data_IF_016722466521
#
_entry.id   IF_016722466521
#
_cell.length_a   1.000
_cell.length_b   1.000
_cell.length_c   1.000
_cell.angle_alpha   90.00
_cell.angle_beta   90.00
_cell.angle_gamma   90.00
#
_symmetry.space_group_name_H-M   'P 1'
#
loop_
_entity.id
_entity.type
_entity.pdbx_description
1 polymer ?
#
# COMPACT_ATOMS: atom_id res chain seq x y z
N UNK A 1 3.54 -32.15 5.79
CA UNK A 1 4.41 -31.21 6.02
C UNK A 1 5.67 -30.75 6.03
N UNK A 2 5.88 -29.68 5.68
CA UNK A 2 7.21 -29.77 5.11
C UNK A 2 8.07 -29.00 6.65
N UNK A 3 9.01 -29.38 7.18
CA UNK A 3 10.44 -29.01 7.95
C UNK A 3 11.10 -28.24 7.55
N UNK A 4 10.86 -27.43 6.08
CA UNK A 4 11.69 -26.56 5.24
C UNK A 4 11.89 -25.37 5.95
N UNK A 5 12.17 -24.30 6.22
CA UNK A 5 11.96 -22.91 7.09
C UNK A 5 12.64 -21.99 5.58
N UNK A 6 12.68 -22.35 4.33
CA UNK A 6 13.34 -21.94 3.15
C UNK A 6 12.70 -22.44 1.83
N UNK A 7 11.81 -21.20 1.27
CA UNK A 7 11.34 -21.69 -0.26
C UNK A 7 12.01 -20.87 -0.96
N UNK A 8 12.52 -21.72 -1.92
CA UNK A 8 13.13 -21.14 -3.46
C UNK A 8 12.10 -20.83 -4.29
N UNK A 9 11.86 -19.69 -4.82
CA UNK A 9 10.93 -19.10 -6.10
C UNK A 9 11.65 -18.97 -7.35
N UNK A 10 11.13 -18.66 -8.29
CA UNK A 10 11.24 -17.75 -9.10
C UNK A 10 10.73 -16.69 -9.31
N UNK A 11 11.32 -15.38 -9.99
CA UNK A 11 11.47 -13.93 -9.90
C UNK A 11 10.61 -13.45 -11.26
N UNK A 12 11.04 -14.49 -12.22
CA UNK A 12 10.39 -14.61 -13.44
C UNK A 12 8.88 -14.00 -14.03
N UNK A 13 8.25 -14.58 -12.54
CA UNK A 13 6.77 -14.21 -12.31
C UNK A 13 6.37 -13.70 -11.80
N UNK A 14 4.87 -12.91 -11.70
CA UNK A 14 4.06 -12.43 -10.83
C UNK A 14 3.54 -13.36 -9.60
N UNK A 15 4.21 -13.80 -8.29
CA UNK A 15 3.79 -14.50 -7.63
C UNK A 15 3.16 -13.83 -6.14
N UNK A 16 2.43 -14.21 -5.55
CA UNK A 16 1.80 -13.91 -4.10
C UNK A 16 2.26 -15.55 -3.43
N UNK A 17 2.94 -15.00 -2.04
CA UNK A 17 3.12 -15.82 -1.15
C UNK A 17 2.59 -15.65 0.10
N UNK A 18 1.59 -16.22 1.31
CA UNK A 18 1.43 -16.32 2.26
C UNK A 18 1.97 -17.52 3.10
N UNK A 19 1.91 -17.30 4.12
CA UNK A 19 2.21 -18.71 5.40
C UNK A 19 0.91 -18.70 6.00
N UNK A 20 0.45 -20.26 6.39
CA UNK A 20 -0.45 -20.22 7.04
C UNK A 20 0.17 -21.21 7.87
N UNK A 21 -0.17 -21.08 9.18
CA UNK A 21 0.56 -22.28 10.39
C UNK A 21 -0.81 -23.15 10.49
N UNK A 22 -0.56 -24.29 10.58
CA UNK A 22 -1.32 -25.37 10.94
C UNK A 22 -1.50 -25.98 12.66
N UNK A 23 -1.78 -25.82 13.75
CA UNK A 23 -1.71 -26.35 14.76
C UNK A 23 -2.00 -27.92 14.78
N UNK A 24 -1.33 -28.19 16.16
CA UNK A 24 -1.66 -29.90 16.46
C UNK A 24 -3.24 -30.34 16.46
N UNK A 25 -4.22 -29.31 16.09
CA UNK A 25 -5.50 -29.83 16.36
C UNK A 25 -6.09 -29.77 14.64
N UNK A 26 -5.24 -29.41 14.07
CA UNK A 26 -5.44 -29.16 12.05
C UNK A 26 -6.16 -27.51 12.04
N UNK A 27 -6.11 -27.02 13.43
CA UNK A 27 -6.41 -25.57 12.92
C UNK A 27 -5.49 -24.47 12.49
N UNK A 28 -6.11 -24.18 11.35
CA UNK A 28 -5.18 -23.25 10.36
C UNK A 28 -5.36 -21.47 10.87
N UNK A 29 -3.98 -21.22 11.36
CA UNK A 29 -3.72 -19.62 12.00
C UNK A 29 -4.67 -18.81 10.67
N UNK A 30 -4.29 -17.36 11.00
CA UNK A 30 -4.70 -16.57 9.72
C UNK A 30 -3.61 -16.52 8.68
N UNK A 31 -3.60 -16.15 7.52
CA UNK A 31 -2.51 -15.91 6.26
C UNK A 31 -1.52 -14.98 6.72
N UNK A 32 -0.49 -14.77 7.30
CA UNK A 32 0.90 -14.06 6.98
C UNK A 32 -0.12 -12.34 5.91
N UNK A 33 0.74 -11.01 6.10
CA UNK A 33 0.92 -10.11 5.21
C UNK A 33 1.33 -11.29 4.08
N UNK A 34 0.97 -10.65 2.76
CA UNK A 34 1.42 -11.22 1.85
C UNK A 34 3.03 -10.71 0.96
N UNK A 35 3.69 -11.96 0.66
CA UNK A 35 5.15 -11.42 -0.06
C UNK A 35 4.70 -11.43 -1.41
N UNK A 36 5.00 -10.82 -2.14
CA UNK A 36 4.94 -10.18 -3.71
C UNK A 36 6.52 -10.53 -4.09
N UNK A 37 6.45 -11.59 -5.16
CA UNK A 37 7.52 -11.92 -6.02
C UNK A 37 7.31 -12.14 -7.36
N UNK A 38 7.96 -10.65 -8.17
CA UNK A 38 8.27 -10.12 -9.25
C UNK A 38 9.40 -9.92 -9.99
N UNK A 39 9.50 -9.73 -11.01
CA UNK A 39 10.53 -8.87 -11.81
C UNK A 39 10.57 -7.79 -11.70
N UNK A 40 11.71 -6.95 -10.40
CA UNK A 40 11.67 -5.28 -10.10
C UNK A 40 11.78 -4.79 -11.26
N UNK A 41 12.51 -5.07 -12.27
CA UNK A 41 12.60 -4.14 -13.82
C UNK A 41 11.08 -3.51 -14.35
N UNK A 42 10.51 -4.22 -13.99
CA UNK A 42 8.72 -3.48 -13.96
C UNK A 42 8.52 -2.41 -13.08
N UNK A 43 9.32 -2.41 -12.14
CA UNK A 43 8.86 -1.58 -10.84
C UNK A 43 8.97 -0.18 -11.37
N UNK A 44 7.78 0.51 -11.42
CA UNK A 44 8.45 2.11 -10.79
C UNK A 44 7.89 2.63 -9.45
N UNK A 45 8.84 3.27 -8.99
CA UNK A 45 8.54 3.97 -7.43
C UNK A 45 8.16 5.51 -8.05
N UNK A 46 7.15 6.08 -7.58
CA UNK A 46 6.29 7.62 -7.82
C UNK A 46 6.48 7.75 -6.20
N UNK A 47 7.62 8.88 -5.96
CA UNK A 47 7.37 9.63 -4.85
C UNK A 47 6.61 10.54 -4.61
N UNK A 48 5.21 10.58 -3.31
CA UNK A 48 4.78 11.70 -3.18
C UNK A 48 4.85 12.92 -3.06
N UNK A 49 5.92 12.71 -2.54
CA UNK A 49 6.17 14.29 -2.12
C UNK A 49 7.15 15.53 -3.20
N UNK A 50 7.14 14.75 -4.68
CA UNK A 50 7.90 15.42 -6.35
C UNK A 50 6.05 15.73 -6.67
N UNK A 51 4.71 15.67 -6.04
CA UNK A 51 3.28 15.68 -6.88
C UNK A 51 2.58 16.93 -5.72
N UNK A 52 2.87 16.52 -4.41
CA UNK A 52 2.38 17.04 -3.28
C UNK A 52 3.04 17.80 -2.33
N UNK A 53 2.63 19.86 -2.07
CA UNK A 53 3.20 20.87 -1.77
C UNK A 53 3.63 20.36 -0.06
N UNK A 54 2.84 19.89 0.21
CA UNK A 54 2.85 19.67 2.06
C UNK A 54 3.60 18.24 2.47
N UNK A 55 4.89 18.17 1.71
CA UNK A 55 5.30 17.30 2.76
C UNK A 55 6.25 17.53 4.02
N UNK A 56 6.63 16.44 4.33
CA UNK A 56 7.76 16.20 5.80
C UNK A 56 8.59 15.51 5.65
N UNK A 57 9.33 15.58 6.39
CA UNK A 57 10.51 14.93 6.73
C UNK A 57 11.41 14.29 8.34
N UNK A 58 9.81 14.99 9.16
CA UNK A 58 10.71 14.72 10.76
C UNK A 58 10.68 13.32 10.82
N UNK A 59 10.18 12.29 10.56
CA UNK A 59 10.49 10.63 10.77
C UNK A 59 11.74 10.09 9.84
N UNK A 60 11.96 9.04 9.97
CA UNK A 60 13.38 8.19 9.84
C UNK A 60 12.85 7.33 8.35
N UNK A 61 13.44 6.98 7.67
CA UNK A 61 13.63 5.36 7.12
C UNK A 61 12.80 5.95 5.87
N UNK A 62 12.24 6.83 5.49
CA UNK A 62 11.47 6.99 4.35
C UNK A 62 12.17 7.09 3.08
N UNK A 63 11.62 6.86 1.80
CA UNK A 63 12.67 6.88 0.33
C UNK A 63 12.36 8.58 0.12
N UNK A 64 13.16 9.17 -0.97
CA UNK A 64 13.11 10.35 -1.14
C UNK A 64 13.39 11.23 -0.78
N UNK A 65 12.83 12.41 -0.64
CA UNK A 65 13.07 13.52 0.44
C UNK A 65 12.20 13.82 1.16
N UNK A 66 11.50 12.91 1.36
CA UNK A 66 10.22 13.05 2.05
C UNK A 66 8.76 12.42 2.04
N UNK A 67 8.01 12.85 3.12
CA UNK A 67 6.54 11.99 2.86
C UNK A 67 5.23 12.85 2.70
N UNK A 68 4.39 12.25 2.64
CA UNK A 68 2.68 13.27 2.64
C UNK A 68 2.04 12.71 3.75
N UNK A 69 1.60 13.39 4.47
CA UNK A 69 0.53 12.92 5.54
C UNK A 69 -0.88 13.08 4.89
N UNK A 70 -1.42 11.95 5.25
CA UNK A 70 -2.96 11.94 4.92
C UNK A 70 -4.04 11.92 6.35
N UNK A 71 -5.12 12.63 6.49
CA UNK A 71 -6.10 12.44 6.99
C UNK A 71 -7.26 13.34 7.20
N UNK A 72 -8.03 13.34 8.20
CA UNK A 72 -9.57 13.82 7.95
C UNK A 72 -10.03 15.01 7.44
N UNK A 73 -8.18 15.96 7.24
CA UNK A 73 -8.52 17.37 6.92
C UNK A 73 -7.15 17.67 5.72
N UNK A 74 -6.56 17.19 5.91
CA UNK A 74 -4.88 17.12 5.20
C UNK A 74 -4.94 16.17 4.41
N UNK A 75 -4.38 16.65 2.82
CA UNK A 75 -4.39 15.59 2.08
C UNK A 75 -5.32 14.81 1.60
N UNK A 76 -6.52 15.05 1.74
CA UNK A 76 -8.02 14.24 1.99
C UNK A 76 -7.67 14.02 0.28
N UNK A 77 -7.29 14.47 -0.90
CA UNK A 77 -7.60 13.65 -1.98
C UNK A 77 -6.01 14.33 -2.57
N UNK A 78 -5.48 12.98 -3.16
CA UNK A 78 -4.04 13.14 -3.87
C UNK A 78 -3.81 12.48 -5.22
N UNK A 79 -3.43 13.11 -5.87
CA UNK A 79 -3.34 12.94 -7.43
C UNK A 79 -1.91 12.73 -8.10
N UNK A 80 -1.78 11.17 -8.56
CA UNK A 80 -0.49 11.11 -8.97
C UNK A 80 -0.49 10.94 -10.40
N UNK A 81 0.31 11.56 -11.28
CA UNK A 81 0.47 10.97 -12.82
C UNK A 81 1.26 9.60 -13.11
N UNK A 82 0.74 9.03 -14.12
CA UNK A 82 1.70 7.70 -14.07
C UNK A 82 1.18 7.60 -15.75
N UNK A 83 2.77 7.00 -16.26
CA UNK A 83 2.48 6.39 -18.13
C UNK A 83 2.80 5.36 -18.09
N UNK A 84 1.95 4.30 -18.44
CA UNK A 84 1.74 3.21 -18.66
C UNK A 84 2.89 3.04 -20.15
N UNK A 85 3.84 1.93 -20.45
CA UNK A 85 4.63 1.65 -21.35
C UNK A 85 3.87 1.00 -21.88
N UNK A 86 3.08 -0.14 -21.69
CA UNK A 86 2.46 -1.18 -22.06
C UNK A 86 1.16 -1.45 -21.91
N UNK A 87 -0.13 -1.64 -22.71
CA UNK A 87 -0.88 -2.05 -22.25
C UNK A 87 -1.16 -3.46 -21.67
N UNK A 88 -1.68 -3.31 -20.32
CA UNK A 88 -1.66 -4.92 -19.22
C UNK A 88 -2.25 -4.51 -18.11
N UNK A 89 -2.09 -5.81 -16.99
CA UNK A 89 -2.31 -5.71 -15.89
C UNK A 89 -1.71 -5.33 -14.96
N UNK A 90 -1.97 -4.10 -14.74
CA UNK A 90 -0.62 -3.66 -13.43
C UNK A 90 -0.98 -3.75 -12.35
N UNK A 91 -0.20 -4.03 -11.60
CA UNK A 91 -0.39 -3.81 -9.65
C UNK A 91 0.47 -2.85 -8.84
N UNK A 92 -0.22 -2.20 -7.89
CA UNK A 92 0.14 -0.99 -7.23
C UNK A 92 -0.09 -1.14 -5.78
N UNK A 93 0.29 -0.39 -5.02
CA UNK A 93 0.28 -0.64 -3.16
C UNK A 93 1.31 0.46 -3.02
N UNK A 94 0.82 1.36 -1.74
CA UNK A 94 1.53 2.69 -1.39
C UNK A 94 2.91 1.93 -0.16
N UNK A 95 3.62 2.65 -0.27
CA UNK A 95 4.60 2.68 1.37
C UNK A 95 4.01 3.76 2.08
N UNK A 96 4.11 3.17 3.35
CA UNK A 96 3.41 4.00 4.35
C UNK A 96 3.79 3.93 5.61
N UNK A 97 3.82 4.61 7.04
CA UNK A 97 4.26 4.46 8.19
C UNK A 97 2.50 4.73 8.95
N UNK A 98 2.02 4.31 10.19
CA UNK A 98 0.98 4.39 10.82
C UNK A 98 1.07 4.11 12.03
N UNK A 99 1.68 5.34 12.98
CA UNK A 99 2.28 5.33 14.26
C UNK A 99 0.86 5.39 15.68
N UNK A 100 -0.15 5.13 14.82
CA UNK A 100 -1.55 5.32 15.76
C UNK A 100 -1.87 4.41 16.73
N UNK A 101 -1.32 3.60 16.98
CA UNK A 101 -1.54 2.46 18.17
C UNK A 101 -1.25 1.42 17.59
N UNK A 102 -0.91 0.19 18.39
CA UNK A 102 -0.53 -1.52 17.85
C UNK A 102 -1.71 -2.13 16.83
N UNK A 103 -0.89 -2.95 16.48
CA UNK A 103 -1.89 -3.38 15.18
C UNK A 103 -2.97 -3.95 15.44
N UNK A 104 -3.97 -3.79 14.76
CA UNK A 104 -5.25 -4.51 14.75
C UNK A 104 -5.63 -3.86 15.96
N UNK A 105 -5.60 -3.17 17.05
CA UNK A 105 -6.40 -2.12 18.13
C UNK A 105 -7.38 -0.99 17.80
N UNK A 106 -8.75 -0.56 18.38
CA UNK A 106 -8.52 0.75 18.18
C UNK A 106 -9.02 1.15 16.74
N UNK A 107 -8.96 0.85 16.34
CA UNK A 107 -9.56 0.71 14.64
C UNK A 107 -8.99 2.31 13.78
N UNK A 108 -7.87 2.68 14.17
CA UNK A 108 -7.20 3.67 13.92
C UNK A 108 -6.23 3.64 12.67
N UNK A 109 -6.89 2.88 12.03
CA UNK A 109 -6.45 2.61 10.20
C UNK A 109 -6.86 3.80 9.60
N UNK A 110 -5.83 4.25 8.61
CA UNK A 110 -6.43 5.04 7.39
C UNK A 110 -7.03 4.42 6.21
N UNK A 111 -8.05 4.45 5.69
CA UNK A 111 -8.88 3.92 4.65
C UNK A 111 -8.97 5.37 3.53
N UNK A 112 -8.66 4.94 1.86
CA UNK A 112 -8.75 5.67 1.18
C UNK A 112 -9.36 4.94 -0.12
N UNK A 113 -10.54 5.20 -0.95
CA UNK A 113 -10.89 4.82 -2.20
C UNK A 113 -9.63 5.32 -3.42
N UNK A 114 -9.10 4.55 -4.09
CA UNK A 114 -8.16 4.57 -5.28
C UNK A 114 -9.14 4.44 -6.68
N UNK A 115 -9.14 5.56 -7.07
CA UNK A 115 -9.37 5.69 -8.77
C UNK A 115 -8.75 5.92 -9.70
N UNK A 116 -8.68 5.43 -10.77
CA UNK A 116 -7.88 5.64 -11.74
C UNK A 116 -8.46 6.24 -13.29
N UNK A 117 -8.06 7.42 -13.61
CA UNK A 117 -9.12 7.63 -14.72
C UNK A 117 -11.06 8.35 -14.10
N UNK A 118 -10.84 8.42 -12.90
CA UNK A 118 -12.01 8.99 -12.56
C UNK A 118 -12.94 7.53 -12.20
N UNK A 119 -12.54 6.36 -12.49
CA UNK A 119 -13.47 5.20 -12.18
C UNK A 119 -12.71 4.37 -11.43
N UNK A 120 -12.81 4.02 -9.98
CA UNK A 120 -12.89 3.20 -9.00
C UNK A 120 -12.39 1.80 -9.27
N UNK A 121 -10.67 1.81 -8.80
CA UNK A 121 -10.50 0.97 -8.91
C UNK A 121 -10.12 -0.07 -7.68
N UNK A 122 -10.26 0.43 -6.46
CA UNK A 122 -10.49 -0.33 -5.57
C UNK A 122 -10.21 0.32 -3.81
N UNK A 123 -9.90 0.02 -2.49
CA UNK A 123 -9.88 0.72 -1.20
C UNK A 123 -8.50 0.36 -1.14
N UNK A 124 -7.57 1.02 -0.59
CA UNK A 124 -6.35 1.16 0.10
C UNK A 124 -6.20 1.67 1.52
N UNK A 125 -6.05 0.21 2.20
CA UNK A 125 -5.94 0.23 3.89
C UNK A 125 -4.43 0.79 4.32
N UNK A 126 -4.48 1.82 5.17
CA UNK A 126 -3.22 1.60 6.23
C UNK A 126 -3.29 1.27 7.64
N UNK A 127 -2.45 0.10 7.66
CA UNK A 127 -2.87 -0.38 9.17
C UNK A 127 -2.23 0.21 9.79
N UNK A 128 -2.52 0.26 11.39
CA UNK A 128 -1.55 0.93 12.40
C UNK A 128 -0.27 -0.11 12.40
N UNK A 129 0.84 0.59 12.65
CA UNK A 129 2.17 -0.82 12.70
C UNK A 129 2.80 -0.41 13.65
N UNK A 130 2.39 -0.11 14.95
CA UNK A 130 2.80 0.10 16.50
C UNK A 130 2.64 1.44 17.34
N UNK A 131 2.25 1.61 17.98
CA UNK A 131 2.33 2.56 18.94
C UNK A 131 3.88 3.62 18.86
N UNK A 132 3.45 4.72 18.45
CA UNK A 132 4.06 6.21 17.90
C UNK A 132 5.32 5.76 17.13
N UNK A 133 5.10 4.33 16.10
CA UNK A 133 6.32 3.67 15.55
C UNK A 133 6.25 4.61 13.99
N UNK A 134 6.24 6.07 14.16
CA UNK A 134 6.21 6.74 12.60
C UNK A 134 7.24 6.25 11.65
N UNK A 135 8.10 5.98 11.83
CA UNK A 135 9.39 5.16 11.06
C UNK A 135 9.05 3.79 10.76
N UNK A 136 8.49 3.11 11.13
CA UNK A 136 8.37 1.71 10.87
C UNK A 136 7.37 1.73 9.28
N UNK A 137 7.81 1.57 8.25
CA UNK A 137 7.14 1.81 6.87
C UNK A 137 7.19 0.31 6.96
N UNK A 138 5.60 0.42 6.07
CA UNK A 138 5.13 -1.04 5.60
C UNK A 138 4.75 -0.79 3.98
N UNK A 139 3.96 -2.08 3.40
CA UNK A 139 3.56 -1.89 2.12
C UNK A 139 1.77 -1.76 2.28
N UNK A 140 0.34 -0.86 1.95
CA UNK A 140 -0.63 -1.08 1.70
C UNK A 140 -1.56 -2.71 1.73
N UNK A 141 -2.14 -3.13 1.11
CA UNK A 141 -2.71 -4.25 0.44
C UNK A 141 -2.34 -3.53 -1.08
N UNK A 142 -2.22 -4.12 -2.10
CA UNK A 142 -2.28 -4.18 -3.27
C UNK A 142 -3.73 -4.75 -3.92
N UNK A 143 -3.09 -3.75 -5.13
CA UNK A 143 -4.25 -3.54 -5.87
C UNK A 143 -4.04 -3.70 -7.61
N UNK A 144 -4.72 -4.50 -8.27
CA UNK A 144 -4.82 -4.67 -9.62
C UNK A 144 -5.66 -4.22 -10.48
N UNK A 145 -5.38 -3.72 -11.52
CA UNK A 145 -6.40 -3.08 -12.59
C UNK A 145 -5.41 -3.15 -13.96
N UNK A 146 -6.37 -3.36 -15.18
CA UNK A 146 -5.89 -3.30 -16.40
C UNK A 146 -6.06 -1.80 -16.95
N UNK A 147 -4.82 -1.73 -17.39
CA UNK A 147 -4.12 -0.28 -17.94
C UNK A 147 -4.27 0.00 -19.65
N UNK A 148 -4.10 0.28 -20.27
CA UNK A 148 -4.05 0.95 -21.44
C UNK A 148 -2.43 1.46 -21.67
N UNK A 149 -2.17 1.22 -22.97
CA UNK A 149 -0.81 2.17 -23.30
C UNK A 149 -1.15 3.88 -23.32
N UNK A 150 -0.31 4.25 -22.17
CA UNK A 150 -0.60 5.74 -22.17
C UNK A 150 -0.71 6.55 -21.06
N UNK A 151 -1.24 7.69 -20.79
CA UNK A 151 -1.24 8.48 -19.90
C UNK A 151 -2.44 7.82 -19.17
N UNK A 152 -2.01 7.72 -17.53
CA UNK A 152 -3.08 7.31 -16.26
C UNK A 152 -3.15 8.46 -15.39
N UNK A 153 -4.28 9.00 -14.29
CA UNK A 153 -4.56 9.39 -13.30
C UNK A 153 -4.81 8.90 -12.10
N UNK A 154 -3.60 8.36 -10.98
CA UNK A 154 -4.47 7.71 -9.86
C UNK A 154 -4.81 8.88 -8.74
N UNK A 155 -5.87 8.76 -8.20
CA UNK A 155 -6.56 9.05 -7.36
C UNK A 155 -6.56 8.81 -5.84
N UNK A 156 -6.18 9.35 -5.13
CA UNK A 156 -6.32 8.56 -3.60
C UNK A 156 -7.31 9.21 -3.02
N UNK A 157 -8.05 9.36 -2.92
CA UNK A 157 -9.57 10.29 -1.60
C UNK A 157 -10.17 9.68 -0.82
N UNK A 158 -10.28 10.84 0.45
CA UNK A 158 -11.10 10.31 1.06
C UNK A 158 -12.25 10.82 1.03
N UNK A 159 -13.51 9.60 0.98
CA UNK A 159 -14.72 9.27 0.73
C UNK A 159 -15.77 9.24 1.78
N UNK A 160 -17.00 9.46 1.66
CA UNK A 160 -17.69 8.66 2.96
C UNK A 160 -17.96 7.99 3.27
N UNK A 161 -17.85 6.81 2.43
CA UNK A 161 -17.77 5.05 2.77
C UNK A 161 -16.16 5.12 3.00
N UNK A 162 -15.18 5.71 3.53
CA UNK A 162 -13.79 5.51 4.01
C UNK A 162 -13.90 5.56 5.31
N UNK A 163 -14.72 5.49 6.02
CA UNK A 163 -15.16 5.93 7.40
C UNK A 163 -14.34 4.34 7.98
N UNK A 164 -13.81 4.06 9.16
CA UNK A 164 -13.32 3.32 9.72
C UNK A 164 -14.12 3.24 11.03
N UNK A 165 -13.52 2.29 11.96
CA UNK A 165 -14.76 2.29 13.70
C UNK A 165 -13.76 3.09 14.50
N UNK A 166 -13.19 3.95 14.05
CA UNK A 166 -12.56 4.87 15.03
C UNK A 166 -13.07 6.37 13.96
N UNK A 167 -13.55 7.67 14.18
CA UNK A 167 -14.18 8.51 13.37
C UNK A 167 -12.87 9.27 13.53
N UNK A 168 -12.57 9.93 14.48
CA UNK A 168 -11.51 10.67 14.87
C UNK A 168 -10.21 10.47 14.20
N UNK A 169 -9.81 9.17 14.09
CA UNK A 169 -8.34 8.85 13.74
C UNK A 169 -8.64 8.32 11.96
N UNK A 170 -8.39 8.80 10.94
CA UNK A 170 -7.61 7.98 9.94
C UNK A 170 -6.72 8.98 9.52
N UNK A 171 -5.80 8.72 10.09
CA UNK A 171 -4.22 9.46 9.65
C UNK A 171 -3.08 7.75 9.11
N UNK A 172 -2.07 8.39 7.90
CA UNK A 172 -1.05 8.03 7.78
C UNK A 172 -0.02 8.66 6.87
N UNK A 173 1.08 8.30 7.33
CA UNK A 173 2.09 8.87 6.06
C UNK A 173 2.49 8.02 4.82
N UNK A 174 2.32 8.45 4.01
CA UNK A 174 2.49 8.02 2.86
C UNK A 174 3.69 8.30 1.96
N UNK A 175 4.22 7.66 2.02
CA UNK A 175 6.17 7.53 1.09
C UNK A 175 5.71 7.54 -0.07
N UNK A 176 5.50 6.79 -0.80
CA UNK A 176 5.54 6.23 -2.09
C UNK A 176 4.55 5.42 -2.37
N UNK A 177 4.27 5.27 -4.43
CA UNK A 177 3.23 4.48 -4.41
C UNK A 177 4.42 3.47 -5.77
N UNK A 178 4.12 2.42 -5.20
CA UNK A 178 4.94 1.68 -6.19
C UNK A 178 3.99 0.88 -7.03
N UNK A 179 4.17 0.63 -8.18
CA UNK A 179 3.27 -0.05 -9.53
C UNK A 179 4.50 -0.57 -10.48
N UNK A 180 3.59 -1.98 -10.67
CA UNK A 180 4.82 -2.70 -11.40
C UNK A 180 3.53 -3.63 -12.39
N UNK A 181 4.21 -3.57 -14.01
CA UNK A 181 3.48 -4.52 -14.89
C UNK A 181 3.16 -6.29 -14.42
N UNK A 182 2.24 -6.66 -14.46
CA UNK A 182 2.11 -8.37 -14.64
C UNK A 182 2.33 -8.84 -15.28
N UNK A 183 0.92 -8.18 -16.20
CA UNK A 183 0.89 -9.10 -17.81
C UNK A 183 0.79 -7.76 -18.41
#
# INVERSE_FOLDING_TARGET
>A
MTTKTKLKVSNNEYSEYQIIAIDKNKVPSFASEPIIVYDKRNEKTIELEDYIQQSDNKYNNYQGKGYVETNNSVNTNITLPFSANKSGVYTFKFRYANGNGLVNTENKCAIRSLKVDGSTAGTTVFPQRGANEWSNWGYTNSIQIKLSKGKHLFEISLETENENMNTEINQALIDAMIIYRVK
#
